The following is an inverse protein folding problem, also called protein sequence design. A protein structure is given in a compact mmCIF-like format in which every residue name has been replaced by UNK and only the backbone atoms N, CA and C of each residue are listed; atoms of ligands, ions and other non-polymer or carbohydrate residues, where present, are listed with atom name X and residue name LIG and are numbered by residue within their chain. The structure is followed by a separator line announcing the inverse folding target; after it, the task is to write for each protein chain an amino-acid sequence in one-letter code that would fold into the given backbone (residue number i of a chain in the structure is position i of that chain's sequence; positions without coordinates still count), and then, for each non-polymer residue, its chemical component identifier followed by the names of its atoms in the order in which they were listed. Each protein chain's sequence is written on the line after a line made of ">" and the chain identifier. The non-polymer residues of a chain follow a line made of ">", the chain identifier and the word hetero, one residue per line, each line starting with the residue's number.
data_IF_658435992276
#
_entry.id   IF_658435992276
#
_cell.length_a   1.000
_cell.length_b   1.000
_cell.length_c   1.000
_cell.angle_alpha   90.00
_cell.angle_beta   90.00
_cell.angle_gamma   90.00
#
_symmetry.space_group_name_H-M   'P 1'
#
loop_
_entity.id
_entity.type
_entity.pdbx_description
1 polymer ?
#
# COMPACT_ATOMS: atom_id res chain seq x y z
N UNK A 1 7.13 -15.40 -0.64
CA UNK A 1 7.35 -16.62 -2.13
C UNK A 1 6.08 -17.05 -3.03
N UNK A 2 4.84 -16.12 -2.39
CA UNK A 2 4.24 -16.16 -3.62
C UNK A 2 4.56 -15.88 -5.15
N UNK A 3 5.16 -14.38 -4.97
CA UNK A 3 6.09 -14.25 -5.93
C UNK A 3 6.86 -14.76 -6.76
N UNK A 4 7.89 -15.32 -6.48
CA UNK A 4 8.40 -16.24 -6.92
C UNK A 4 8.18 -17.48 -7.56
N UNK A 5 6.53 -18.22 -6.47
CA UNK A 5 6.20 -18.85 -7.51
C UNK A 5 5.26 -18.44 -8.44
N UNK A 6 4.87 -17.67 -8.76
CA UNK A 6 4.24 -16.80 -9.56
C UNK A 6 4.78 -16.48 -11.00
N UNK A 7 5.89 -16.30 -10.40
CA UNK A 7 7.15 -15.87 -11.89
C UNK A 7 8.07 -17.51 -12.10
N UNK A 8 8.12 -18.26 -11.12
CA UNK A 8 8.47 -19.93 -11.80
C UNK A 8 6.94 -20.44 -12.74
N UNK A 9 5.95 -20.02 -12.35
CA UNK A 9 4.67 -20.42 -13.15
C UNK A 9 5.05 -19.93 -14.61
N UNK A 10 4.56 -18.70 -14.66
CA UNK A 10 5.16 -17.76 -15.28
C UNK A 10 6.22 -18.32 -16.78
N UNK A 11 7.60 -18.76 -16.40
CA UNK A 11 8.68 -18.48 -16.65
C UNK A 11 9.01 -19.85 -17.32
N UNK A 12 8.57 -20.88 -16.50
CA UNK A 12 9.60 -22.57 -16.51
C UNK A 12 10.65 -22.21 -15.58
N UNK A 13 11.27 -21.43 -15.16
CA UNK A 13 12.26 -20.97 -14.47
C UNK A 13 12.79 -21.78 -13.04
N UNK A 14 12.89 -23.04 -12.97
CA UNK A 14 13.04 -23.47 -11.65
C UNK A 14 14.69 -23.30 -10.90
N UNK A 15 15.13 -22.62 -11.16
CA UNK A 15 16.75 -21.93 -10.32
C UNK A 15 15.84 -21.29 -8.85
N UNK A 16 17.23 -22.16 -7.80
CA UNK A 16 16.77 -22.18 -6.46
C UNK A 16 17.55 -20.26 -6.08
N UNK A 17 16.68 -20.15 -5.13
CA UNK A 17 17.14 -18.59 -4.59
C UNK A 17 16.85 -18.88 -3.05
N UNK A 18 18.24 -18.11 -2.62
CA UNK A 18 17.64 -17.58 -1.28
C UNK A 18 17.29 -16.36 -1.38
N UNK A 19 16.15 -15.73 -0.56
CA UNK A 19 15.55 -14.74 -0.55
C UNK A 19 15.57 -13.85 0.83
N UNK A 20 16.89 -13.47 1.53
CA UNK A 20 16.84 -12.82 2.75
C UNK A 20 15.86 -11.43 3.13
N UNK A 21 15.46 -10.95 3.88
CA UNK A 21 14.01 -9.84 4.00
C UNK A 21 14.45 -9.21 4.90
N UNK A 22 15.02 -8.07 5.51
CA UNK A 22 15.02 -7.37 6.78
C UNK A 22 13.94 -6.14 6.55
N UNK A 23 12.76 -6.31 7.72
CA UNK A 23 11.83 -5.62 7.86
C UNK A 23 11.40 -5.13 8.87
N UNK A 24 12.04 -2.92 8.00
CA UNK A 24 11.82 -2.21 9.03
C UNK A 24 10.72 -1.47 9.09
N UNK A 25 9.76 -1.84 8.22
CA UNK A 25 8.31 -1.66 8.42
C UNK A 25 7.10 -2.50 9.23
N UNK A 26 7.15 -2.03 10.20
CA UNK A 26 6.01 -3.22 10.87
C UNK A 26 4.85 -3.95 10.41
N UNK A 27 4.87 -4.91 10.35
CA UNK A 27 3.84 -5.99 9.81
C UNK A 27 2.31 -5.46 9.91
N UNK A 28 1.51 -5.38 9.12
CA UNK A 28 0.12 -4.89 9.45
C UNK A 28 -0.07 -3.39 9.83
N UNK A 29 0.76 -2.65 9.42
CA UNK A 29 0.96 -1.24 9.40
C UNK A 29 0.01 -0.56 8.39
N UNK A 30 -0.51 -0.86 7.19
CA UNK A 30 -1.16 -0.60 6.54
C UNK A 30 -0.29 0.12 5.52
N UNK A 31 1.07 0.26 5.01
CA UNK A 31 1.38 0.67 4.24
C UNK A 31 2.40 0.52 3.34
N UNK A 32 1.35 -0.74 3.22
CA UNK A 32 1.89 -2.01 1.24
C UNK A 32 3.01 -2.48 1.67
N UNK A 33 3.37 -2.45 2.81
CA UNK A 33 5.19 -2.73 2.70
C UNK A 33 5.39 -4.51 2.76
N UNK A 34 4.30 -5.52 2.23
CA UNK A 34 4.04 -6.67 2.05
C UNK A 34 4.11 -6.72 0.14
N UNK A 35 3.09 -5.96 -0.08
CA UNK A 35 2.90 -5.84 -1.42
C UNK A 35 4.14 -4.70 -2.17
N UNK A 36 5.03 -3.38 -1.45
CA UNK A 36 6.56 -3.79 -1.97
C UNK A 36 7.69 -4.76 -2.10
N UNK A 37 7.43 -5.49 -0.66
CA UNK A 37 8.60 -6.55 -1.13
C UNK A 37 8.12 -7.64 -2.02
N UNK A 38 6.55 -8.07 -2.21
CA UNK A 38 6.18 -9.07 -3.86
C UNK A 38 6.73 -7.74 -4.90
N UNK A 39 6.68 -6.86 -5.21
CA UNK A 39 6.83 -6.22 -6.64
C UNK A 39 8.83 -5.83 -6.24
N UNK A 40 9.24 -5.93 -5.46
CA UNK A 40 10.46 -5.63 -5.38
C UNK A 40 11.12 -7.26 -5.70
N UNK A 41 10.59 -7.91 -5.53
CA UNK A 41 10.96 -9.55 -5.62
C UNK A 41 10.84 -9.90 -7.14
N UNK A 42 9.67 -9.29 -8.03
CA UNK A 42 9.22 -10.02 -9.40
C UNK A 42 10.10 -8.90 -9.90
N UNK A 43 10.77 -7.58 -10.04
CA UNK A 43 11.20 -6.58 -10.47
C UNK A 43 12.90 -7.61 -10.46
N UNK A 44 13.12 -8.12 -9.66
CA UNK A 44 14.72 -8.58 -9.29
C UNK A 44 14.29 -9.84 -10.03
N UNK A 45 13.61 -10.91 -9.89
CA UNK A 45 13.88 -12.11 -10.90
C UNK A 45 13.58 -11.65 -11.78
N UNK A 46 12.89 -10.60 -12.62
CA UNK A 46 12.63 -10.35 -14.07
C UNK A 46 13.77 -9.77 -14.33
N UNK A 47 14.87 -9.26 -13.71
CA UNK A 47 16.31 -8.82 -13.96
C UNK A 47 17.46 -10.03 -14.26
N UNK A 48 17.40 -10.62 -13.35
CA UNK A 48 17.87 -11.66 -13.04
C UNK A 48 17.46 -12.92 -14.47
N UNK A 49 16.13 -12.83 -14.43
CA UNK A 49 15.66 -14.16 -15.62
C UNK A 49 16.44 -13.38 -17.21
N UNK A 50 15.69 -12.23 -17.76
CA UNK A 50 16.43 -11.41 -18.45
C UNK A 50 17.87 -11.35 -18.70
N UNK A 51 18.89 -11.53 -18.04
CA UNK A 51 20.27 -11.77 -17.93
C UNK A 51 20.43 -13.18 -18.28
N UNK A 52 20.07 -13.92 -17.83
CA UNK A 52 20.74 -14.99 -17.94
C UNK A 52 19.89 -15.95 -19.29
N UNK A 53 19.02 -15.69 -19.66
CA UNK A 53 17.67 -16.29 -20.45
C UNK A 53 17.75 -15.27 -21.56
N UNK A 54 18.69 -14.40 -22.37
CA UNK A 54 18.54 -13.49 -23.19
C UNK A 54 17.71 -13.90 -24.37
N UNK A 55 17.21 -15.19 -24.97
CA UNK A 55 16.35 -15.55 -26.65
C UNK A 55 14.63 -15.43 -25.28
N UNK A 56 14.60 -15.43 -24.27
CA UNK A 56 13.19 -16.14 -23.97
C UNK A 56 13.53 -14.21 -22.77
N UNK A 57 12.32 -13.32 -22.85
CA UNK A 57 12.87 -12.02 -22.38
C UNK A 57 11.25 -11.94 -21.22
N UNK A 58 11.40 -11.41 -20.35
CA UNK A 58 10.14 -11.28 -19.58
C UNK A 58 9.57 -9.90 -19.72
N UNK A 59 8.37 -9.19 -20.12
CA UNK A 59 8.28 -7.85 -20.32
C UNK A 59 7.68 -7.15 -19.32
N UNK A 60 7.98 -6.26 -18.70
CA UNK A 60 7.33 -5.43 -17.45
C UNK A 60 5.32 -5.70 -17.32
N UNK A 61 5.06 -5.87 -18.64
CA UNK A 61 3.65 -6.38 -18.44
C UNK A 61 3.06 -7.93 -18.18
N UNK A 62 4.34 -8.12 -18.38
CA UNK A 62 4.14 -10.25 -17.34
C UNK A 62 4.11 -9.71 -16.11
N UNK A 63 5.09 -8.72 -15.47
CA UNK A 63 5.34 -8.51 -13.93
C UNK A 63 3.56 -7.90 -13.69
N UNK A 64 2.95 -7.14 -14.59
CA UNK A 64 1.83 -6.63 -14.24
C UNK A 64 0.94 -7.72 -13.82
N UNK A 65 0.60 -8.61 -14.88
CA UNK A 65 0.01 -9.81 -14.73
C UNK A 65 -0.43 -11.13 -13.75
N UNK A 66 1.55 -11.01 -13.21
CA UNK A 66 1.73 -11.32 -11.83
C UNK A 66 0.71 -10.43 -11.01
N UNK A 67 1.04 -9.55 -10.84
CA UNK A 67 0.58 -8.38 -9.87
C UNK A 67 -0.77 -8.00 -9.38
N UNK A 68 -1.37 -8.42 -10.45
CA UNK A 68 -2.84 -8.04 -10.42
C UNK A 68 -3.80 -9.80 -9.57
N UNK A 69 -2.48 -10.68 -9.58
CA UNK A 69 -3.63 -11.82 -9.34
C UNK A 69 -2.46 -11.93 -7.68
N UNK A 70 -1.73 -11.30 -7.33
CA UNK A 70 -1.21 -11.69 -6.20
C UNK A 70 -1.65 -10.74 -5.16
N UNK A 71 -2.07 -9.41 -5.22
CA UNK A 71 -2.79 -8.32 -4.73
C UNK A 71 -2.99 -6.96 -5.50
N UNK A 72 -4.11 -6.02 -4.91
CA UNK A 72 -4.33 -5.31 -5.52
C UNK A 72 -3.23 -3.74 -5.07
N UNK A 73 -2.47 -3.94 -4.56
CA UNK A 73 -1.34 -2.84 -3.88
C UNK A 73 -0.14 -3.38 -5.08
N UNK A 74 0.20 -4.57 -5.55
CA UNK A 74 1.51 -4.60 -6.10
C UNK A 74 1.59 -3.75 -7.43
N UNK A 75 0.52 -3.83 -8.21
CA UNK A 75 0.78 -3.23 -9.25
C UNK A 75 1.07 -1.63 -9.20
N UNK A 76 0.49 -0.77 -8.17
CA UNK A 76 1.46 0.57 -7.41
C UNK A 76 2.75 0.40 -7.38
N UNK A 77 3.38 -0.19 -6.47
CA UNK A 77 4.25 -1.24 -5.87
C UNK A 77 5.24 -1.21 -7.14
N UNK A 78 4.98 -1.47 -8.25
CA UNK A 78 5.76 -1.78 -9.19
C UNK A 78 6.02 -0.54 -10.12
N UNK A 79 5.25 0.13 -10.35
CA UNK A 79 5.60 2.13 -10.40
C UNK A 79 6.24 2.47 -9.59
N UNK A 80 6.26 2.27 -8.24
CA UNK A 80 6.97 3.14 -7.12
C UNK A 80 6.52 4.58 -7.62
N UNK A 81 5.55 5.40 -7.93
CA UNK A 81 5.54 6.94 -7.95
C UNK A 81 4.46 7.05 -7.64
N UNK A 82 3.96 8.51 -7.80
CA UNK A 82 2.41 9.05 -7.27
C UNK A 82 1.40 8.86 -8.18
N UNK A 83 0.51 7.64 -7.49
CA UNK A 83 -0.37 7.03 -8.59
C UNK A 83 -1.68 7.51 -7.74
N UNK A 84 -2.91 7.56 -8.63
CA UNK A 84 -4.40 6.87 -8.72
C UNK A 84 -4.32 5.67 -8.76
N UNK A 85 -5.32 5.19 -8.18
CA UNK A 85 -5.66 3.78 -8.42
C UNK A 85 -7.63 3.73 -8.76
N UNK A 86 -7.92 3.08 -9.04
CA UNK A 86 -9.49 2.67 -9.06
C UNK A 86 -9.68 1.08 -9.52
N UNK A 87 -11.03 0.70 -9.30
CA UNK A 87 -11.49 -0.50 -9.39
C UNK A 87 -10.56 -1.26 -8.28
N UNK A 88 -10.35 -2.36 -8.46
CA UNK A 88 -9.38 -3.30 -7.83
C UNK A 88 -7.91 -3.11 -7.41
N UNK A 89 -7.33 -2.54 -8.34
CA UNK A 89 -6.20 -1.63 -7.93
C UNK A 89 -5.83 -1.53 -9.93
N UNK A 90 -6.69 -2.22 -10.69
CA UNK A 90 -5.91 -2.63 -11.88
C UNK A 90 -6.41 -1.19 -12.90
N UNK A 91 -6.90 -0.45 -12.20
CA UNK A 91 -6.71 1.09 -13.25
C UNK A 91 -5.83 2.25 -13.00
N UNK A 92 -4.53 1.88 -13.09
CA UNK A 92 -3.32 2.89 -12.68
C UNK A 92 -3.26 4.20 -13.35
N UNK A 93 -3.68 5.05 -13.03
CA UNK A 93 -3.17 6.54 -13.43
C UNK A 93 -2.49 7.26 -13.14
N UNK A 94 -0.88 8.08 -13.58
CA UNK A 94 -0.36 8.44 -12.90
C UNK A 94 -0.58 9.84 -12.74
N UNK A 95 -0.27 10.45 -11.15
CA UNK A 95 -0.80 11.41 -10.71
C UNK A 95 0.87 12.01 -10.27
N UNK A 96 0.62 13.52 -10.82
CA UNK A 96 2.03 14.41 -10.30
C UNK A 96 1.36 14.58 -9.58
N UNK A 97 2.18 15.06 -8.19
CA UNK A 97 1.65 15.59 -6.90
C UNK A 97 2.95 17.21 -7.00
N UNK A 98 2.46 18.26 -7.19
CA UNK A 98 3.24 19.38 -7.99
C UNK A 98 4.25 20.23 -6.73
N UNK A 99 3.81 19.66 -5.12
CA UNK A 99 4.58 20.54 -3.78
C UNK A 99 5.38 19.32 -3.72
N UNK A 100 6.10 19.54 -2.88
CA UNK A 100 7.26 18.88 -2.38
C UNK A 100 7.01 18.94 -0.52
N UNK A 101 6.18 17.57 -0.19
CA UNK A 101 5.71 17.20 1.14
C UNK A 101 6.56 16.48 2.37
N UNK A 102 6.73 17.04 3.52
CA UNK A 102 7.23 16.25 4.23
C UNK A 102 6.08 15.30 4.93
N UNK A 103 6.82 14.00 5.48
CA UNK A 103 5.41 12.99 6.03
C UNK A 103 6.28 12.97 7.19
N UNK A 104 4.98 12.93 8.37
CA UNK A 104 5.37 12.24 9.69
C UNK A 104 4.10 10.75 9.84
N UNK A 105 5.27 9.94 10.45
CA UNK A 105 4.41 8.69 10.21
C UNK A 105 4.21 8.28 11.85
N UNK A 106 3.14 7.82 12.05
CA UNK A 106 3.12 7.30 13.70
C UNK A 106 1.92 5.93 13.85
N UNK A 107 2.95 4.90 14.31
CA UNK A 107 2.37 3.79 14.39
C UNK A 107 2.25 3.25 15.89
N UNK A 108 0.63 2.59 16.63
CA UNK A 108 0.35 2.44 17.34
C UNK A 108 1.16 1.19 17.85
N UNK A 109 2.20 0.48 17.03
CA UNK A 109 2.16 -1.38 17.15
C UNK A 109 1.05 -1.72 17.14
N UNK A 110 0.02 -1.62 17.23
CA UNK A 110 -1.07 -2.72 16.86
C UNK A 110 -0.90 -3.00 15.57
N UNK A 111 -1.06 -4.55 15.54
CA UNK A 111 -1.15 -5.43 14.16
C UNK A 111 -2.45 -5.50 14.39
N UNK A 112 -3.35 -4.31 13.22
CA UNK A 112 -4.54 -4.23 12.99
C UNK A 112 -4.66 -5.38 11.51
N UNK A 113 -5.66 -6.50 11.64
CA UNK A 113 -6.02 -7.33 10.38
C UNK A 113 -6.60 -7.08 9.49
N UNK A 114 -6.77 -6.40 8.30
CA UNK A 114 -7.01 -5.94 7.30
C UNK A 114 -8.40 -6.42 7.04
N UNK A 115 -8.74 -7.86 7.34
CA UNK A 115 -9.92 -8.46 6.72
C UNK A 115 -11.04 -8.27 8.40
N UNK A 116 -10.54 -8.38 9.23
CA UNK A 116 -11.34 -7.69 10.52
C UNK A 116 -11.52 -6.10 10.14
N UNK A 117 -10.69 -5.42 9.56
CA UNK A 117 -11.22 -3.79 9.35
C UNK A 117 -12.08 -3.42 7.97
N UNK A 118 -12.19 -4.59 7.22
CA UNK A 118 -13.28 -4.98 6.26
C UNK A 118 -14.44 -5.53 6.63
N UNK A 119 -14.09 -6.69 7.03
CA UNK A 119 -15.96 -7.46 7.91
C UNK A 119 -16.63 -6.22 8.47
N UNK A 120 -15.82 -4.78 9.29
CA UNK A 120 -16.07 -3.88 10.24
C UNK A 120 -16.78 -3.06 9.53
N UNK A 121 -16.21 -2.43 8.16
CA UNK A 121 -16.87 -1.79 7.29
C UNK A 121 -18.48 -1.72 6.69
N UNK A 122 -18.56 -3.13 6.41
CA UNK A 122 -19.76 -3.48 5.69
C UNK A 122 -21.29 -2.72 7.22
N UNK A 123 -20.89 -3.18 8.67
CA UNK A 123 -21.85 -2.79 10.21
C UNK A 123 -21.73 -1.37 9.95
N UNK A 124 -20.66 -0.73 9.56
CA UNK A 124 -20.18 0.99 10.29
C UNK A 124 -21.05 2.33 9.14
N UNK A 125 -20.63 1.73 6.97
CA UNK A 125 -21.04 2.25 6.52
C UNK A 125 -22.13 3.13 5.87
N UNK A 126 -23.06 2.78 6.56
CA UNK A 126 -24.24 3.94 6.58
C UNK A 126 -24.19 5.66 6.99
N UNK A 127 -23.40 6.01 7.82
CA UNK A 127 -23.24 7.37 8.50
C UNK A 127 -21.70 7.26 7.67
N UNK A 128 -22.18 7.95 6.12
CA UNK A 128 -20.93 8.83 5.60
C UNK A 128 -21.56 10.25 6.03
N UNK A 129 -20.62 10.63 7.50
CA UNK A 129 -20.17 11.83 7.04
C UNK A 129 -19.35 12.73 6.10
N UNK A 130 -19.23 13.71 5.46
CA UNK A 130 -18.70 14.92 4.82
C UNK A 130 -17.47 15.62 5.48
N UNK A 131 -17.56 14.99 7.32
CA UNK A 131 -16.84 15.95 8.20
C UNK A 131 -15.58 15.68 8.19
N UNK A 132 -14.82 14.53 7.45
CA UNK A 132 -13.81 13.68 7.38
C UNK A 132 -13.10 14.02 6.32
N UNK A 133 -13.05 14.91 5.55
CA UNK A 133 -12.41 14.83 4.28
C UNK A 133 -11.95 16.11 4.66
N UNK A 134 -10.10 16.15 3.98
CA UNK A 134 -9.17 16.97 3.67
C UNK A 134 -8.95 17.50 2.45
N UNK A 135 -8.40 18.28 2.38
CA UNK A 135 -8.35 19.25 0.96
C UNK A 135 -6.44 19.43 1.00
N UNK A 136 -6.10 18.60 -0.03
CA UNK A 136 -5.08 19.02 -0.14
C UNK A 136 -3.98 19.12 -1.23
N UNK A 137 -3.97 20.16 -1.97
CA UNK A 137 -4.10 20.43 -3.17
C UNK A 137 -5.46 20.66 -4.14
N UNK A 138 -5.48 19.25 -5.08
CA UNK A 138 -6.89 18.76 -5.84
C UNK A 138 -7.26 17.73 -5.13
N UNK A 139 -6.56 17.36 -4.19
CA UNK A 139 -7.03 15.99 -3.80
C UNK A 139 -7.83 16.30 -2.19
N UNK A 140 -8.61 15.19 -2.37
CA UNK A 140 -9.24 15.32 -1.66
C UNK A 140 -9.25 13.80 -0.96
N UNK A 141 -8.78 13.90 0.41
CA UNK A 141 -7.81 12.94 1.98
C UNK A 141 -8.99 12.18 2.51
N UNK A 142 -9.50 11.34 2.69
CA UNK A 142 -10.54 10.98 3.40
C UNK A 142 -10.05 9.28 3.26
N UNK A 143 -10.27 8.18 4.32
CA UNK A 143 -10.16 6.79 4.85
C UNK A 143 -11.76 6.57 4.76
N UNK A 144 -12.38 5.51 3.96
CA UNK A 144 -13.74 5.22 4.70
C UNK A 144 -13.62 3.82 5.85
N UNK A 145 -12.12 3.12 6.01
CA UNK A 145 -11.91 2.31 6.49
C UNK A 145 -11.22 2.79 8.29
N UNK A 146 -11.41 4.22 8.02
CA UNK A 146 -11.10 4.45 9.04
C UNK A 146 -11.66 4.81 10.52
N UNK A 147 -13.14 4.76 10.59
CA UNK A 147 -14.36 4.24 11.31
C UNK A 147 -14.04 3.18 11.79
N UNK A 148 -14.12 2.00 10.99
CA UNK A 148 -13.85 0.38 11.37
C UNK A 148 -12.85 0.18 12.14
N UNK A 149 -11.52 0.93 11.70
CA UNK A 149 -10.75 0.78 12.18
C UNK A 149 -10.19 1.16 14.03
N UNK A 150 -10.81 2.78 14.16
CA UNK A 150 -10.98 2.93 15.14
C UNK A 150 -11.64 2.01 16.24
N UNK A 151 -12.98 1.37 15.62
CA UNK A 151 -13.45 0.81 16.42
C UNK A 151 -12.72 -0.67 17.05
N UNK A 152 -11.66 -0.91 15.95
CA UNK A 152 -10.93 -1.90 16.68
C UNK A 152 -9.33 -1.47 17.30
N UNK A 153 -9.24 -0.16 17.15
CA UNK A 153 -7.91 0.04 17.78
C UNK A 153 -8.20 1.64 17.66
N UNK A 154 -8.99 2.01 18.83
CA UNK A 154 -9.16 3.14 19.64
C UNK A 154 -7.85 4.22 19.64
N UNK A 155 -6.63 3.64 19.89
CA UNK A 155 -5.47 4.60 19.42
C UNK A 155 -5.07 4.98 18.70
N UNK A 156 -5.88 4.94 17.55
CA UNK A 156 -5.44 5.49 16.05
C UNK A 156 -6.66 6.76 15.99
N UNK A 157 -7.63 7.32 16.87
CA UNK A 157 -8.46 7.89 17.51
C UNK A 157 -7.66 9.35 17.81
N UNK A 158 -6.58 8.51 19.24
CA UNK A 158 -5.81 9.26 20.32
C UNK A 158 -4.57 10.19 19.17
N UNK A 159 -3.76 9.39 18.26
CA UNK A 159 -3.25 9.79 17.92
C UNK A 159 -3.35 10.61 16.29
N UNK A 160 -4.64 10.59 15.77
CA UNK A 160 -4.99 11.91 14.83
C UNK A 160 -5.34 13.04 15.68
N UNK A 161 -6.54 12.51 16.89
CA UNK A 161 -6.16 14.00 17.54
C UNK A 161 -4.84 14.78 17.80
N UNK A 162 -4.06 13.93 18.18
CA UNK A 162 -2.63 15.06 18.66
C UNK A 162 -2.12 15.02 17.25
N UNK A 163 -2.74 14.59 16.26
CA UNK A 163 -1.81 14.90 14.97
C UNK A 163 -2.35 16.21 14.36
N UNK A 164 -3.91 16.80 14.55
CA UNK A 164 -4.60 17.76 14.35
C UNK A 164 -4.17 18.98 15.04
N UNK A 165 -3.21 18.72 16.11
CA UNK A 165 -2.84 20.14 17.12
C UNK A 165 -1.16 19.98 16.76
N UNK A 166 -0.75 19.51 15.96
CA UNK A 166 0.46 20.25 15.33
C UNK A 166 0.69 21.25 14.32
N UNK A 167 1.51 22.11 14.82
CA UNK A 167 1.76 23.38 13.93
C UNK A 167 1.76 23.08 12.59
N UNK A 168 1.81 23.54 11.61
CA UNK A 168 2.19 23.59 10.05
C UNK A 168 1.74 22.48 9.40
N UNK A 169 0.78 21.49 10.30
CA UNK A 169 0.02 20.10 9.82
C UNK A 169 -1.07 20.62 8.49
N UNK A 170 -1.01 20.57 7.35
CA UNK A 170 -1.83 20.21 6.41
C UNK A 170 -2.86 19.79 5.82
N UNK A 171 -2.31 18.29 5.94
CA UNK A 171 -3.18 17.34 6.15
C UNK A 171 -2.62 15.94 7.02
N UNK A 172 -3.88 15.39 7.62
CA UNK A 172 -3.81 13.85 8.69
C UNK A 172 -4.52 13.41 8.35
N UNK A 173 -4.38 12.03 8.32
CA UNK A 173 -5.05 10.86 8.47
C UNK A 173 -4.41 9.36 8.15
N UNK A 174 -4.97 8.06 7.86
CA UNK A 174 -4.77 6.77 8.45
C UNK A 174 -4.29 6.03 7.38
N UNK A 175 -2.86 5.63 7.00
CA UNK A 175 -3.13 5.02 5.66
C UNK A 175 -3.46 3.29 5.65
N UNK A 176 -4.02 3.59 4.44
CA UNK A 176 -5.07 2.04 4.02
C UNK A 176 -6.28 1.44 5.18
N UNK A 177 -6.12 0.22 5.57
CA UNK A 177 -6.60 -0.51 6.53
C UNK A 177 -5.77 -0.26 8.36
N UNK A 178 -5.18 0.67 8.87
CA UNK A 178 -4.12 0.86 9.61
C UNK A 178 -3.50 0.06 9.80
N UNK A 179 -2.70 0.29 11.10
CA UNK A 179 -3.18 1.03 12.34
C UNK A 179 -1.81 2.31 11.96
N UNK A 180 -1.26 2.64 11.04
CA UNK A 180 -0.62 3.74 10.99
C UNK A 180 -1.03 4.91 10.26
N UNK A 181 -1.08 6.13 11.13
CA UNK A 181 -1.46 7.06 11.46
C UNK A 181 -0.05 8.00 10.63
N UNK A 182 -1.02 9.58 9.41
CA UNK A 182 0.17 10.56 9.19
C UNK A 182 0.06 11.92 9.10
N UNK A 183 0.72 12.45 9.20
CA UNK A 183 0.51 13.86 9.42
C UNK A 183 1.28 14.44 8.10
N UNK A 184 1.37 15.34 7.16
CA UNK A 184 1.30 16.17 6.12
C UNK A 184 1.92 17.41 6.03
N UNK A 185 3.32 18.05 5.77
CA UNK A 185 3.70 18.96 6.16
C UNK A 185 4.34 19.90 5.20
#
# INVERSE_FOLDING_TARGET
>A
LESLNAFRHLTGWDKKFQINLDKYIPIGAGLGGGSADAAATLILLRKLFNEERKSKVVSISNLYEIAYRLGSDIPACLESKDLKLSGYGNKIKRQRISNCYYYLLVNPRINLSTNKVFNNFSFLSEQKSDKDKILLDNLTIYNSLLKPAIHLAPQINSILSTLKTIPNIVAYGMSGSGSTCFGIF
#
